data_IF_506094687959
#
_entry.id   IF_506094687959
#
_cell.length_a   1.000
_cell.length_b   1.000
_cell.length_c   1.000
_cell.angle_alpha   90.00
_cell.angle_beta   90.00
_cell.angle_gamma   90.00
#
_symmetry.space_group_name_H-M   'P 1'
#
loop_
_entity.id
_entity.type
_entity.pdbx_description
1 polymer ?
#
# COMPACT_ATOMS: atom_id res chain seq x y z
N UNK A 1 -29.12 11.06 -15.94
CA UNK A 1 -27.90 11.58 -15.77
C UNK A 1 -27.30 11.50 -14.70
N UNK A 2 -28.26 12.15 -12.97
CA UNK A 2 -27.68 12.47 -11.81
C UNK A 2 -27.15 11.30 -11.67
N UNK A 3 -27.93 9.93 -11.52
CA UNK A 3 -28.08 8.64 -10.47
C UNK A 3 -26.07 7.91 -11.37
N UNK A 4 -25.93 8.54 -12.28
CA UNK A 4 -24.78 7.48 -12.73
C UNK A 4 -23.78 8.32 -12.15
N UNK A 5 -23.59 9.73 -11.99
CA UNK A 5 -22.17 10.37 -11.92
C UNK A 5 -22.03 10.23 -10.50
N UNK A 6 -23.13 9.75 -9.26
CA UNK A 6 -23.47 9.57 -7.99
C UNK A 6 -22.71 7.89 -7.82
N UNK A 7 -22.89 7.17 -8.53
CA UNK A 7 -22.27 6.08 -8.35
C UNK A 7 -20.97 5.91 -8.62
N UNK A 8 -20.73 6.50 -9.75
CA UNK A 8 -19.30 6.27 -10.03
C UNK A 8 -18.32 7.34 -9.38
N UNK A 9 -18.79 8.50 -8.68
CA UNK A 9 -18.16 9.01 -7.57
C UNK A 9 -17.99 8.87 -6.56
N UNK A 10 -19.00 7.68 -6.05
CA UNK A 10 -18.89 6.77 -4.86
C UNK A 10 -17.89 5.03 -5.10
N UNK A 11 -17.86 4.67 -6.02
CA UNK A 11 -16.96 3.91 -6.57
C UNK A 11 -15.96 4.11 -6.70
N UNK A 12 -15.63 5.64 -7.16
CA UNK A 12 -13.85 6.11 -7.40
C UNK A 12 -13.80 6.61 -6.02
N UNK A 13 -14.21 6.84 -5.01
CA UNK A 13 -13.68 6.93 -3.33
C UNK A 13 -14.03 5.37 -2.49
N UNK A 14 -14.58 4.63 -2.76
CA UNK A 14 -14.96 3.90 -1.71
C UNK A 14 -13.77 3.09 -1.92
N UNK A 15 -13.65 2.23 -3.40
CA UNK A 15 -13.45 0.98 -4.15
C UNK A 15 -11.13 1.49 -3.14
N UNK A 16 -11.02 2.38 -3.34
CA UNK A 16 -9.60 3.02 -3.21
C UNK A 16 -9.58 2.46 -1.31
N UNK A 17 -10.16 3.31 -1.03
CA UNK A 17 -10.83 3.17 0.01
C UNK A 17 -10.79 1.67 0.99
N UNK A 18 -11.36 0.54 0.27
CA UNK A 18 -11.47 -0.73 0.49
C UNK A 18 -9.73 -1.49 0.23
N UNK A 19 -9.60 -1.03 -0.70
CA UNK A 19 -8.15 -1.60 -0.67
C UNK A 19 -7.11 -0.84 0.35
N UNK A 20 -7.39 0.13 0.60
CA UNK A 20 -5.97 0.74 1.53
C UNK A 20 -6.32 -0.40 3.05
N UNK A 21 -7.98 -0.30 3.38
CA UNK A 21 -8.31 -1.26 4.66
C UNK A 21 -7.87 -2.62 4.39
N UNK A 22 -7.84 -3.44 3.93
CA UNK A 22 -7.91 -4.60 3.29
C UNK A 22 -6.37 -5.12 3.49
N UNK A 23 -5.24 -3.91 2.81
CA UNK A 23 -4.05 -3.76 2.70
C UNK A 23 -3.69 -3.43 4.10
N UNK A 24 -3.95 -2.63 4.97
CA UNK A 24 -3.77 -2.75 6.42
C UNK A 24 -3.84 -3.68 7.43
N UNK A 25 -4.71 -4.33 6.80
CA UNK A 25 -5.24 -5.51 7.70
C UNK A 25 -4.28 -6.89 7.21
N UNK A 26 -4.61 -6.78 6.31
CA UNK A 26 -3.21 -8.10 5.81
C UNK A 26 -2.12 -7.69 5.84
N UNK A 27 -1.31 -6.77 6.34
CA UNK A 27 -0.18 -5.97 7.08
C UNK A 27 -0.03 -6.62 8.52
N UNK A 28 -1.25 -6.55 9.00
CA UNK A 28 -1.24 -6.20 10.51
C UNK A 28 -1.46 -7.65 10.99
N UNK A 29 -2.60 -8.69 10.81
CA UNK A 29 -2.48 -10.56 10.26
C UNK A 29 -1.08 -10.80 9.99
N UNK A 30 0.09 -10.29 9.07
CA UNK A 30 0.97 -10.85 9.10
C UNK A 30 2.25 -10.48 9.72
N UNK A 31 2.14 -9.78 10.31
CA UNK A 31 2.80 -9.09 12.16
C UNK A 31 2.46 -9.51 12.77
N UNK A 32 1.22 -10.26 13.31
CA UNK A 32 0.41 -11.17 14.82
C UNK A 32 1.08 -12.14 14.49
N UNK A 33 0.98 -12.74 12.88
CA UNK A 33 0.85 -14.32 13.09
C UNK A 33 2.59 -14.32 13.01
N UNK A 34 3.48 -13.39 12.86
CA UNK A 34 5.08 -13.66 13.15
C UNK A 34 4.88 -13.40 14.27
N UNK A 35 4.82 -12.82 15.07
CA UNK A 35 4.90 -12.40 16.86
C UNK A 35 4.48 -13.62 17.17
N UNK A 36 3.35 -14.17 17.02
CA UNK A 36 2.97 -15.91 17.28
C UNK A 36 3.99 -16.76 17.14
N UNK A 37 4.49 -17.04 16.30
CA UNK A 37 5.65 -17.79 15.99
C UNK A 37 6.70 -17.68 16.17
N UNK A 38 7.15 -16.74 16.68
CA UNK A 38 8.26 -16.35 17.58
C UNK A 38 8.06 -16.44 18.91
N UNK A 39 6.87 -16.31 19.21
CA UNK A 39 6.74 -16.69 20.72
C UNK A 39 6.51 -18.37 21.07
N UNK A 40 5.45 -18.82 20.48
CA UNK A 40 5.46 -20.09 20.24
C UNK A 40 6.99 -21.39 20.21
N UNK A 41 8.16 -20.61 19.26
CA UNK A 41 9.41 -20.90 19.48
C UNK A 41 10.54 -20.60 20.22
N UNK A 42 9.75 -19.61 21.44
CA UNK A 42 10.90 -19.48 22.31
C UNK A 42 10.17 -20.24 23.47
N UNK A 43 8.76 -20.32 23.56
CA UNK A 43 8.10 -21.46 24.26
C UNK A 43 8.20 -23.15 24.38
N UNK A 44 8.98 -23.23 23.05
CA UNK A 44 9.66 -24.52 22.81
C UNK A 44 11.19 -24.44 22.97
N UNK A 45 11.72 -23.46 23.31
CA UNK A 45 12.72 -23.46 24.32
C UNK A 45 14.32 -23.71 23.16
N UNK A 46 13.55 -23.24 22.12
CA UNK A 46 14.74 -23.15 21.05
C UNK A 46 15.61 -21.60 21.38
N UNK A 47 17.00 -22.66 20.97
CA UNK A 47 18.19 -21.44 21.08
C UNK A 47 17.83 -20.24 20.37
N UNK A 48 18.18 -18.93 20.72
CA UNK A 48 17.57 -17.45 20.14
C UNK A 48 18.82 -17.58 18.59
N UNK A 49 19.75 -18.53 18.71
CA UNK A 49 20.63 -18.67 17.36
C UNK A 49 19.60 -19.40 16.15
N UNK A 50 18.58 -20.55 16.67
CA UNK A 50 18.64 -21.09 15.72
C UNK A 50 16.94 -20.43 15.33
N UNK A 51 16.27 -19.98 16.31
CA UNK A 51 15.18 -18.97 15.71
C UNK A 51 15.54 -17.90 15.13
N UNK A 52 16.57 -16.90 15.39
CA UNK A 52 17.15 -16.33 14.25
C UNK A 52 17.38 -16.48 12.98
N UNK A 53 18.48 -17.99 12.91
CA UNK A 53 18.35 -18.65 11.73
C UNK A 53 17.26 -19.06 10.77
N UNK A 54 15.99 -19.37 11.33
CA UNK A 54 14.74 -19.82 10.94
C UNK A 54 14.14 -18.45 10.13
N UNK A 55 13.94 -17.63 11.28
CA UNK A 55 13.89 -16.06 10.95
C UNK A 55 14.60 -15.15 9.64
N UNK A 56 15.60 -15.13 9.71
CA UNK A 56 16.81 -14.30 8.78
C UNK A 56 16.15 -15.22 7.69
N UNK A 57 15.70 -16.21 7.47
CA UNK A 57 15.48 -16.65 5.99
C UNK A 57 13.96 -16.19 5.48
N UNK A 58 13.26 -15.86 6.12
CA UNK A 58 12.47 -15.22 5.88
C UNK A 58 12.25 -13.87 6.21
N UNK A 59 12.91 -13.27 7.03
CA UNK A 59 13.07 -11.99 6.71
C UNK A 59 14.08 -11.39 4.97
N UNK A 60 14.96 -11.76 4.64
CA UNK A 60 15.65 -11.56 3.55
C UNK A 60 14.64 -11.48 2.25
N UNK A 61 13.88 -12.65 2.79
CA UNK A 61 12.52 -12.22 1.11
C UNK A 61 11.79 -10.77 1.12
N UNK A 62 11.48 -9.94 1.96
CA UNK A 62 10.93 -8.77 2.41
C UNK A 62 11.51 -7.54 2.04
N UNK A 63 12.74 -7.51 1.76
CA UNK A 63 13.94 -6.15 1.51
C UNK A 63 13.57 -5.80 0.25
N UNK A 64 12.72 -6.46 -0.75
CA UNK A 64 12.69 -6.27 -2.16
C UNK A 64 12.47 -4.77 -3.09
N UNK A 65 11.42 -3.93 -2.19
CA UNK A 65 10.35 -3.52 -3.10
C UNK A 65 9.70 -1.93 -2.10
N UNK A 66 10.32 -1.85 -1.08
CA UNK A 66 10.26 -0.21 -0.48
C UNK A 66 10.19 0.71 -1.56
N UNK A 67 11.38 0.78 -1.80
CA UNK A 67 11.57 1.65 -2.97
C UNK A 67 10.65 1.77 -4.46
N UNK A 68 10.26 0.52 -4.72
CA UNK A 68 9.25 0.24 -6.01
C UNK A 68 8.07 0.73 -5.76
N UNK A 69 7.33 0.69 -4.45
CA UNK A 69 6.03 1.16 -3.68
C UNK A 69 6.01 2.81 -3.59
N UNK A 70 7.03 3.35 -3.70
CA UNK A 70 7.31 4.62 -3.72
C UNK A 70 7.44 5.24 -5.04
N UNK A 71 8.52 4.70 -6.64
CA UNK A 71 7.91 4.90 -7.94
C UNK A 71 7.16 4.82 -8.31
N UNK A 72 6.51 3.64 -8.22
CA UNK A 72 5.04 2.93 -8.63
C UNK A 72 3.93 4.24 -7.62
N UNK A 73 4.19 4.91 -7.11
CA UNK A 73 3.27 5.69 -6.26
C UNK A 73 3.29 7.08 -6.85
N UNK A 74 4.52 7.42 -6.83
CA UNK A 74 4.66 9.08 -8.15
C UNK A 74 4.22 8.69 -9.04
N UNK A 75 4.63 7.76 -9.45
CA UNK A 75 4.36 7.36 -11.15
C UNK A 75 2.75 7.61 -11.61
N UNK A 76 2.15 6.90 -10.48
CA UNK A 76 1.06 6.66 -10.64
C UNK A 76 0.03 7.98 -10.19
N UNK A 77 0.17 8.80 -9.11
CA UNK A 77 -0.09 9.52 -9.05
C UNK A 77 0.22 11.09 -10.12
N UNK A 78 1.45 10.63 -10.65
CA UNK A 78 1.56 11.71 -11.88
C UNK A 78 0.75 11.18 -12.95
N UNK A 79 0.78 10.31 -13.10
CA UNK A 79 -0.47 10.00 -13.97
C UNK A 79 -2.12 10.48 -13.89
N UNK A 80 -2.10 9.93 -12.84
CA UNK A 80 -3.55 10.93 -12.19
C UNK A 80 -3.75 12.34 -12.37
N UNK A 81 -2.46 12.80 -11.39
CA UNK A 81 -2.93 14.08 -12.19
C UNK A 81 -2.48 14.71 -13.74
N UNK A 82 -2.18 14.17 -13.98
CA UNK A 82 -1.89 14.54 -15.86
C UNK A 82 -3.28 14.34 -16.64
N UNK A 83 -3.88 13.02 -16.10
CA UNK A 83 -5.00 12.95 -16.95
C UNK A 83 -6.33 14.14 -16.07
N UNK A 84 -6.27 14.29 -15.08
CA UNK A 84 -6.92 15.49 -14.06
C UNK A 84 -6.62 16.38 -15.20
N UNK A 85 -5.53 17.08 -15.12
CA UNK A 85 -4.88 18.28 -16.35
C UNK A 85 -5.11 18.10 -17.13
N UNK A 86 -5.48 17.23 -18.53
CA UNK A 86 -5.77 16.79 -19.76
C UNK A 86 -7.93 17.31 -19.71
N UNK A 87 -8.29 16.68 -18.61
CA UNK A 87 -9.65 17.05 -18.87
C UNK A 87 -10.05 17.90 -18.21
N UNK A 88 -9.79 19.40 -17.80
CA UNK A 88 -9.23 20.31 -17.56
C UNK A 88 -8.90 21.26 -19.01
N UNK A 89 -8.49 20.73 -19.51
CA UNK A 89 -8.30 21.29 -20.98
C UNK A 89 -9.06 21.27 -21.91
N UNK A 90 -9.48 19.96 -21.70
CA UNK A 90 -10.71 19.56 -22.86
C UNK A 90 -11.88 19.63 -22.32
N UNK A 91 -12.20 20.09 -21.11
CA UNK A 91 -13.62 19.69 -20.37
C UNK A 91 -14.86 19.10 -20.48
N UNK A 92 -14.17 17.66 -20.30
CA UNK A 92 -14.58 16.20 -20.04
C UNK A 92 -14.61 15.86 -18.38
N UNK A 93 -15.67 15.94 -18.35
CA UNK A 93 -16.16 15.81 -16.46
C UNK A 93 -15.92 14.85 -16.55
N UNK A 94 -16.52 13.53 -17.68
CA UNK A 94 -15.98 11.88 -17.09
C UNK A 94 -14.88 11.52 -16.77
N UNK A 95 -13.83 12.45 -17.01
CA UNK A 95 -12.27 11.66 -17.12
C UNK A 95 -11.85 12.43 -15.63
N UNK A 96 -12.87 13.35 -14.45
CA UNK A 96 -12.17 13.67 -12.92
C UNK A 96 -12.40 12.08 -12.22
N UNK A 97 -13.13 11.75 -12.06
CA UNK A 97 -13.68 10.41 -11.21
C UNK A 97 -12.40 9.63 -11.39
N UNK A 98 -12.16 8.98 -12.79
CA UNK A 98 -11.12 7.65 -12.82
C UNK A 98 -9.99 8.75 -12.39
N UNK A 99 -9.35 9.68 -12.63
CA UNK A 99 -7.87 10.78 -12.16
C UNK A 99 -8.47 10.78 -11.19
N UNK A 100 -9.07 10.99 -10.15
CA UNK A 100 -9.17 10.96 -8.60
C UNK A 100 -8.45 9.92 -8.24
N UNK A 101 -9.48 8.88 -8.78
CA UNK A 101 -9.21 7.25 -8.15
C UNK A 101 -7.12 7.05 -8.53
N UNK A 102 -7.39 7.27 -9.74
CA UNK A 102 -6.04 7.05 -10.07
C UNK A 102 -5.21 7.60 -8.98
N UNK A 103 -5.01 8.99 -8.77
CA UNK A 103 -4.25 10.05 -7.63
C UNK A 103 -4.47 9.09 -6.36
N UNK A 104 -5.34 8.69 -5.60
CA UNK A 104 -5.62 8.25 -4.53
C UNK A 104 -4.86 6.59 -4.68
N UNK A 105 -4.75 6.12 -5.50
CA UNK A 105 -3.83 4.96 -5.54
C UNK A 105 -2.84 5.22 -5.29
N UNK A 106 -2.07 6.00 -6.00
CA UNK A 106 -0.61 6.48 -5.94
C UNK A 106 -0.33 6.96 -4.63
N UNK A 107 -1.07 7.76 -3.78
CA UNK A 107 -0.73 8.35 -2.82
C UNK A 107 -1.29 7.16 -1.83
N UNK A 108 -1.94 5.95 -1.77
CA UNK A 108 -1.80 4.67 -0.95
C UNK A 108 -0.48 4.30 -1.44
N UNK A 109 0.40 3.79 -2.27
CA UNK A 109 1.74 3.33 -2.40
C UNK A 109 2.87 3.95 -1.74
N UNK A 110 2.98 5.28 -2.06
CA UNK A 110 3.51 6.24 -1.43
C UNK A 110 3.28 5.96 0.29
N UNK A 111 2.01 5.86 0.99
CA UNK A 111 1.87 5.69 2.54
C UNK A 111 2.01 4.62 2.81
N UNK A 112 2.10 3.35 1.71
CA UNK A 112 2.67 1.65 2.17
C UNK A 112 3.99 2.27 2.22
N UNK A 113 4.98 2.65 1.43
CA UNK A 113 6.29 3.25 1.72
C UNK A 113 6.46 3.76 2.89
N UNK A 114 6.00 4.74 3.31
CA UNK A 114 6.02 5.44 4.92
C UNK A 114 6.01 4.19 6.02
N UNK A 115 5.02 3.57 5.90
CA UNK A 115 4.32 2.01 6.42
C UNK A 115 5.64 1.33 6.62
N UNK A 116 5.98 0.67 5.53
CA UNK A 116 6.73 -0.53 5.49
C UNK A 116 8.46 0.01 5.51
N UNK A 117 8.97 1.58 4.90
CA UNK A 117 10.30 2.01 5.66
C UNK A 117 10.45 1.26 6.93
N UNK A 118 12.11 0.42 6.59
CA UNK A 118 12.32 0.24 8.27
C UNK A 118 12.57 1.40 8.26
N UNK A 119 12.60 1.84 9.65
CA UNK A 119 13.19 3.14 10.54
C UNK A 119 14.37 2.67 10.76
N UNK A 120 15.42 2.70 9.85
CA UNK A 120 17.34 1.99 9.86
C UNK A 120 17.80 3.18 9.62
N UNK A 121 18.25 4.13 10.20
CA UNK A 121 19.36 4.57 10.38
C UNK A 121 19.54 5.76 9.70
N UNK A 122 19.04 6.96 9.99
CA UNK A 122 19.82 8.72 9.79
C UNK A 122 21.26 8.43 9.64
N UNK A 123 21.88 8.30 8.78
CA UNK A 123 23.41 8.43 8.48
C UNK A 123 23.70 10.16 8.94
#
# INVERSE_FOLDING_TARGET
MQVTEMIIAGISILLPAVIVITAIIAQYKKKKKYYESVLKAVELGKNAEEIKQIFAIEKQKNNGNAIGFLRGGVIVSGIGIGLAGIALVISVTEVYAPSLFIIILGLALIAIYYLTKPKGKTK
#
